data_IF_170672753121
#
_entry.id   IF_170672753121
#
_cell.length_a   1.000
_cell.length_b   1.000
_cell.length_c   1.000
_cell.angle_alpha   90.00
_cell.angle_beta   90.00
_cell.angle_gamma   90.00
#
_symmetry.space_group_name_H-M   'P 1'
#
loop_
_entity.id
_entity.type
_entity.pdbx_description
1 polymer ?
#
# COMPACT_ATOMS: atom_id res chain seq x y z
N UNK A 1 15.36 11.65 10.88
CA UNK A 1 14.69 13.47 11.76
C UNK A 1 13.12 12.89 11.58
N UNK A 2 12.29 12.30 11.14
CA UNK A 2 11.28 12.32 11.16
C UNK A 2 10.24 11.77 11.44
N UNK A 3 10.29 11.34 12.68
CA UNK A 3 9.59 10.41 13.87
C UNK A 3 9.00 11.29 14.88
N UNK A 4 9.77 12.38 15.35
CA UNK A 4 9.09 13.13 16.79
C UNK A 4 8.08 13.71 16.55
N UNK A 5 7.90 15.10 15.66
CA UNK A 5 6.63 15.21 15.77
C UNK A 5 5.49 14.17 15.58
N UNK A 6 5.57 13.27 14.72
CA UNK A 6 4.42 12.35 14.52
C UNK A 6 4.41 11.25 15.90
N UNK A 7 5.38 11.35 16.61
CA UNK A 7 4.84 10.14 18.00
C UNK A 7 4.44 10.88 18.51
N UNK A 8 4.22 12.25 19.22
CA UNK A 8 3.65 13.55 19.27
C UNK A 8 2.20 13.45 19.44
N UNK A 9 2.17 13.36 17.89
CA UNK A 9 0.27 13.52 17.50
C UNK A 9 -0.21 12.10 17.48
N UNK A 10 0.29 11.00 17.67
CA UNK A 10 0.36 9.45 18.53
C UNK A 10 -0.62 9.76 19.50
N UNK A 11 0.50 10.12 20.99
CA UNK A 11 0.68 10.43 22.01
C UNK A 11 -0.89 11.57 22.00
N UNK A 12 -0.96 12.02 21.50
CA UNK A 12 -2.67 12.83 21.56
C UNK A 12 -4.12 12.60 21.35
N UNK A 13 -3.69 11.72 19.81
CA UNK A 13 -4.64 11.28 19.08
C UNK A 13 -3.98 9.84 18.78
N UNK A 14 -4.05 8.79 19.19
CA UNK A 14 -3.95 7.15 18.90
C UNK A 14 -4.22 7.07 17.48
N UNK A 15 -5.18 7.39 16.89
CA UNK A 15 -6.19 7.29 15.74
C UNK A 15 -5.49 8.11 14.66
N UNK A 16 -4.56 8.91 14.86
CA UNK A 16 -4.83 9.78 13.81
C UNK A 16 -3.99 9.16 12.36
N UNK A 17 -4.90 8.87 11.38
CA UNK A 17 -4.03 8.20 10.36
C UNK A 17 -3.11 8.93 9.80
N UNK A 18 -2.72 9.75 9.37
CA UNK A 18 -1.56 10.30 8.83
C UNK A 18 0.05 9.99 9.50
N UNK A 19 -0.44 10.23 11.15
CA UNK A 19 0.83 9.32 11.76
C UNK A 19 1.36 8.53 12.08
N UNK A 20 -0.04 7.54 11.43
CA UNK A 20 0.05 6.12 11.38
C UNK A 20 0.99 5.68 10.17
N UNK A 21 0.77 6.22 9.45
CA UNK A 21 1.43 5.82 8.58
C UNK A 21 2.23 6.38 8.02
N UNK A 22 2.94 7.61 8.43
CA UNK A 22 4.27 8.43 8.40
C UNK A 22 5.13 6.96 9.29
N UNK A 23 4.30 6.68 10.46
CA UNK A 23 5.18 5.90 11.56
C UNK A 23 5.50 4.84 10.58
N UNK A 24 4.47 3.97 10.08
CA UNK A 24 4.59 2.54 9.94
C UNK A 24 5.92 2.29 8.77
N UNK A 25 5.97 3.76 7.62
CA UNK A 25 6.83 3.87 6.55
C UNK A 25 8.42 3.83 7.24
N UNK A 26 8.35 4.87 7.93
CA UNK A 26 9.74 5.67 8.97
C UNK A 26 10.46 4.16 9.63
N UNK A 27 9.75 2.86 9.98
CA UNK A 27 9.97 1.54 10.58
C UNK A 27 10.23 0.74 9.59
N UNK A 28 9.55 1.03 8.64
CA UNK A 28 10.13 -0.23 6.99
C UNK A 28 11.41 0.48 6.86
N UNK A 29 11.79 2.24 6.53
CA UNK A 29 12.89 2.56 6.50
C UNK A 29 14.20 2.05 7.12
N UNK A 30 13.91 1.93 8.40
CA UNK A 30 14.61 1.20 9.94
C UNK A 30 14.48 -0.20 9.73
N UNK A 31 14.07 -1.15 8.79
CA UNK A 31 13.84 -2.37 8.75
C UNK A 31 13.07 -2.97 9.76
N UNK A 32 12.33 -2.49 10.51
CA UNK A 32 11.91 -2.54 11.82
C UNK A 32 10.09 -3.48 11.23
N UNK A 33 10.22 -4.56 10.65
CA UNK A 33 8.59 -4.53 9.47
C UNK A 33 8.07 -4.52 10.66
N UNK A 34 8.05 -5.69 11.66
CA UNK A 34 6.99 -5.92 13.16
C UNK A 34 6.24 -4.69 12.97
N UNK A 35 7.23 -3.74 13.38
CA UNK A 35 6.49 -2.22 14.03
C UNK A 35 5.80 -1.61 13.02
N UNK A 36 6.48 -1.73 12.16
CA UNK A 36 5.50 -1.13 10.41
C UNK A 36 4.36 -1.87 10.09
N UNK A 37 4.17 -2.77 10.42
CA UNK A 37 2.79 -3.88 10.11
C UNK A 37 1.70 -3.28 11.05
N UNK A 38 2.11 -2.74 12.89
CA UNK A 38 1.42 -2.40 13.81
C UNK A 38 0.68 -1.21 13.49
N UNK A 39 1.49 -0.12 13.17
CA UNK A 39 1.01 1.37 12.41
C UNK A 39 -0.20 1.06 11.61
N UNK A 40 0.59 0.53 10.19
CA UNK A 40 -0.49 0.30 9.26
C UNK A 40 -1.57 -0.54 9.26
N UNK A 41 -1.75 -1.22 10.45
CA UNK A 41 -3.08 -2.53 10.24
C UNK A 41 -4.00 -1.29 11.27
N UNK A 42 -3.75 -0.70 12.03
CA UNK A 42 -4.46 0.82 12.82
C UNK A 42 -4.93 1.19 11.86
N UNK A 43 -3.77 1.55 11.29
CA UNK A 43 -4.63 2.93 10.42
C UNK A 43 -5.26 2.41 9.17
N UNK A 44 -5.64 1.23 8.66
CA UNK A 44 -6.47 0.15 7.68
C UNK A 44 -7.41 0.36 9.00
N UNK A 45 -7.36 -0.34 10.15
CA UNK A 45 -8.70 -0.60 10.77
C UNK A 45 -9.27 0.60 10.67
N UNK A 46 -9.00 2.21 10.95
CA UNK A 46 -9.78 3.31 11.40
C UNK A 46 -10.32 3.37 10.49
N UNK A 47 -9.30 3.56 8.97
CA UNK A 47 -9.93 3.78 8.07
C UNK A 47 -11.22 2.96 7.33
N UNK A 48 -11.20 1.16 7.95
CA UNK A 48 -12.34 0.68 7.42
C UNK A 48 -13.67 0.42 8.46
N UNK A 49 -13.52 1.08 9.22
CA UNK A 49 -14.18 1.52 10.46
C UNK A 49 -15.33 3.64 9.94
N UNK A 50 -14.57 3.73 8.99
CA UNK A 50 -14.95 5.23 8.87
C UNK A 50 -16.54 4.62 7.66
N UNK A 51 -17.25 5.09 8.15
CA UNK A 51 -19.10 4.63 7.24
C UNK A 51 -19.19 5.49 5.84
N UNK A 52 -18.48 6.82 6.01
CA UNK A 52 -18.82 7.03 4.24
C UNK A 52 -17.00 8.12 3.87
N UNK A 53 -16.18 7.10 3.39
CA UNK A 53 -14.46 7.51 3.07
C UNK A 53 -14.10 8.59 2.58
N UNK A 54 -13.99 10.22 2.67
CA UNK A 54 -13.45 10.87 1.76
C UNK A 54 -12.17 10.56 0.91
N UNK A 55 -12.39 11.44 -0.07
CA UNK A 55 -11.14 11.39 -1.28
C UNK A 55 -9.69 10.74 -0.43
N UNK A 56 -9.74 11.38 0.16
CA UNK A 56 -8.12 11.50 1.51
C UNK A 56 -8.29 10.72 2.14
N UNK A 57 -9.08 10.12 2.88
CA UNK A 57 -9.51 8.38 3.35
C UNK A 57 -9.30 7.19 2.67
N UNK A 58 -9.75 7.09 1.44
CA UNK A 58 -8.87 6.16 -0.11
C UNK A 58 -7.46 6.40 -0.34
N UNK A 59 -7.36 7.84 -0.42
CA UNK A 59 -5.52 7.81 -0.71
C UNK A 59 -4.86 7.02 0.41
N UNK A 60 -5.21 7.70 1.51
CA UNK A 60 -4.66 6.79 2.84
C UNK A 60 -4.81 5.71 2.99
N UNK A 61 -5.65 4.86 2.99
CA UNK A 61 -6.47 3.64 2.68
C UNK A 61 -5.33 2.72 1.27
N UNK A 62 -5.22 3.36 0.14
CA UNK A 62 -4.16 3.04 -0.67
C UNK A 62 -2.65 3.04 0.06
N UNK A 63 -2.24 3.97 0.39
CA UNK A 63 -1.12 4.10 1.26
C UNK A 63 -1.08 3.50 2.17
N UNK A 64 -1.38 2.62 2.86
CA UNK A 64 -1.45 2.08 4.30
C UNK A 64 -1.39 0.58 3.79
N UNK A 65 -2.30 0.37 3.14
CA UNK A 65 -2.57 -0.94 2.77
C UNK A 65 -1.10 -1.45 1.33
N UNK A 66 -0.23 -0.37 0.66
CA UNK A 66 0.43 -0.70 -0.23
C UNK A 66 1.73 -0.94 0.67
N UNK A 67 1.73 -0.18 1.81
CA UNK A 67 3.17 0.20 3.02
C UNK A 67 2.51 -1.43 3.66
N UNK A 68 2.03 -1.95 4.16
CA UNK A 68 1.13 -3.05 5.07
C UNK A 68 1.73 -4.06 4.30
N UNK A 69 1.54 -4.69 2.74
CA UNK A 69 1.82 -5.32 2.20
C UNK A 69 3.17 -5.29 1.51
N UNK A 70 4.16 -4.39 1.21
CA UNK A 70 5.12 -4.15 1.76
C UNK A 70 5.89 -5.25 2.79
N UNK A 71 5.71 -4.32 4.22
CA UNK A 71 5.61 -5.29 5.09
C UNK A 71 5.61 -6.38 5.68
N UNK A 72 4.56 -7.08 5.60
CA UNK A 72 4.09 -8.51 5.18
C UNK A 72 5.44 -8.95 4.55
N UNK A 73 5.61 -9.03 2.97
CA UNK A 73 6.41 -9.43 2.32
C UNK A 73 7.90 -9.88 2.81
N UNK A 74 8.44 -8.75 3.43
CA UNK A 74 9.81 -8.21 3.74
C UNK A 74 9.75 -8.89 5.04
N UNK A 75 8.83 -9.78 6.29
CA UNK A 75 8.89 -10.45 6.86
C UNK A 75 8.96 -11.88 6.77
N UNK A 76 8.96 -12.13 5.37
CA UNK A 76 8.60 -13.57 4.68
C UNK A 76 6.82 -14.00 4.61
N UNK A 77 6.29 -13.02 4.87
CA UNK A 77 4.50 -13.37 5.24
C UNK A 77 3.82 -13.24 3.31
N UNK A 78 4.05 -13.70 2.58
CA UNK A 78 4.12 -13.07 1.67
C UNK A 78 2.45 -13.52 0.80
N UNK A 79 1.50 -14.31 1.82
CA UNK A 79 -0.21 -14.42 1.80
C UNK A 79 -0.54 -13.35 2.47
N UNK A 80 -0.18 -12.48 3.26
CA UNK A 80 -0.73 -11.70 3.96
C UNK A 80 -0.31 -10.58 3.32
N UNK A 81 0.62 -10.24 3.05
CA UNK A 81 1.16 -9.36 2.01
C UNK A 81 0.27 -8.78 0.69
N UNK A 82 0.33 -10.20 0.23
CA UNK A 82 -0.54 -9.88 -1.00
C UNK A 82 -1.85 -10.05 -0.53
N UNK A 83 -2.28 -10.16 0.21
CA UNK A 83 -4.24 -9.79 0.33
C UNK A 83 -4.29 -8.31 1.04
N UNK A 84 -3.04 -7.51 1.56
CA UNK A 84 -3.06 -5.78 1.93
C UNK A 84 -2.96 -5.45 0.15
N UNK A 85 -2.17 -5.75 -0.71
CA UNK A 85 -2.23 -5.38 -2.20
C UNK A 85 -3.10 -5.25 -2.86
N UNK A 86 -3.98 -6.38 -2.42
CA UNK A 86 -5.03 -7.19 -3.32
C UNK A 86 -6.12 -5.98 -2.46
N UNK A 87 -6.37 -5.25 -1.68
CA UNK A 87 -7.55 -4.31 -1.24
C UNK A 87 -7.65 -3.03 -2.09
N UNK A 88 -6.42 -3.07 -2.58
CA UNK A 88 -6.23 -1.86 -3.47
C UNK A 88 -7.49 -1.80 -5.01
N UNK A 89 -7.45 -3.01 -4.98
CA UNK A 89 -7.93 -3.87 -6.33
C UNK A 89 -9.94 -3.23 -6.24
N UNK A 90 -9.79 -3.71 -5.26
CA UNK A 90 -11.63 -3.24 -4.64
C UNK A 90 -11.63 -2.12 -4.50
N UNK A 91 -10.57 -1.01 -4.57
CA UNK A 91 -11.15 0.41 -4.26
C UNK A 91 -11.31 0.97 -5.73
N UNK A 92 -12.16 1.79 -6.00
CA UNK A 92 -12.76 2.91 -7.32
C UNK A 92 -10.91 3.72 -7.94
N UNK A 93 -10.47 3.72 -9.10
CA UNK A 93 -9.59 4.04 -9.27
C UNK A 93 -9.87 5.71 -8.90
N UNK A 94 -9.13 6.36 -8.36
CA UNK A 94 -9.50 7.54 -7.34
C UNK A 94 -9.22 8.88 -8.97
N UNK A 95 -10.04 9.87 -8.93
CA UNK A 95 -9.77 11.17 -9.69
C UNK A 95 -8.53 11.91 -9.67
N UNK A 96 -8.37 11.83 -8.49
CA UNK A 96 -6.96 13.02 -8.01
C UNK A 96 -5.48 12.58 -8.87
N UNK A 97 -4.78 13.01 -9.53
CA UNK A 97 -3.77 12.57 -9.96
C UNK A 97 -2.86 12.04 -8.76
N UNK A 98 -2.51 12.89 -7.59
CA UNK A 98 -1.60 12.21 -6.60
C UNK A 98 -2.11 10.67 -6.38
N UNK A 99 -3.55 10.50 -5.72
CA UNK A 99 -4.04 9.43 -5.32
C UNK A 99 -3.98 8.14 -6.38
N UNK A 100 -4.23 8.63 -7.74
CA UNK A 100 -4.31 8.06 -9.05
C UNK A 100 -3.18 7.14 -9.36
N UNK A 101 -1.75 7.72 -8.46
CA UNK A 101 -0.35 7.91 -9.32
C UNK A 101 -0.42 6.26 -7.77
N UNK A 102 -0.73 6.90 -6.11
CA UNK A 102 -0.62 5.70 -5.56
C UNK A 102 -1.59 4.34 -5.90
N UNK A 103 -2.48 3.98 -6.20
CA UNK A 103 -3.34 3.32 -6.83
C UNK A 103 -2.58 2.29 -7.87
N UNK A 104 -1.98 3.26 -8.74
CA UNK A 104 -0.92 1.81 -9.67
C UNK A 104 0.20 2.20 -9.73
N UNK A 105 0.92 2.47 -8.41
CA UNK A 105 2.14 1.78 -7.51
C UNK A 105 1.64 0.79 -6.97
N UNK A 106 0.75 0.95 -6.37
CA UNK A 106 -0.17 -0.32 -5.30
C UNK A 106 -0.24 -1.62 -6.45
N UNK A 107 -1.09 -1.17 -7.92
CA UNK A 107 -1.02 -2.65 -8.93
C UNK A 107 0.23 -3.00 -8.94
N UNK A 108 1.15 -2.04 -9.41
CA UNK A 108 2.42 -2.69 -9.90
C UNK A 108 3.15 -3.65 -8.52
N UNK A 109 3.55 -3.07 -6.83
CA UNK A 109 3.68 -3.85 -6.56
C UNK A 109 3.04 -5.42 -6.18
N UNK A 110 1.73 -5.36 -6.30
CA UNK A 110 0.71 -6.39 -6.66
C UNK A 110 1.12 -7.37 -7.34
N UNK A 111 1.20 -6.84 -8.51
CA UNK A 111 1.73 -7.71 -10.02
C UNK A 111 3.04 -8.22 -9.59
N UNK A 112 4.07 -7.18 -9.12
CA UNK A 112 5.57 -8.15 -8.47
C UNK A 112 5.34 -9.16 -7.69
N UNK A 113 4.58 -9.06 -6.42
CA UNK A 113 4.20 -9.66 -5.80
C UNK A 113 3.81 -11.20 -6.27
N UNK A 114 2.45 -11.35 -6.75
CA UNK A 114 1.83 -12.26 -7.81
C UNK A 114 3.21 -12.89 -8.42
N UNK A 115 3.72 -12.26 -9.54
CA UNK A 115 4.71 -12.79 -10.29
C UNK A 115 5.70 -13.84 -9.63
N UNK A 116 5.97 -13.24 -8.43
CA UNK A 116 7.37 -14.04 -7.55
C UNK A 116 6.45 -15.52 -6.88
N UNK A 117 4.82 -15.28 -6.83
CA UNK A 117 4.44 -16.74 -6.32
C UNK A 117 3.88 -17.29 -7.50
N UNK A 118 4.32 -17.06 -8.83
CA UNK A 118 4.29 -17.62 -9.80
C UNK A 118 3.11 -17.29 -10.40
N UNK A 119 2.08 -16.56 -10.17
CA UNK A 119 0.75 -16.20 -10.76
C UNK A 119 0.79 -15.03 -11.65
N UNK A 120 1.43 -15.72 -12.83
CA UNK A 120 2.05 -14.95 -14.04
C UNK A 120 0.77 -14.07 -14.56
N UNK A 121 -0.19 -15.22 -14.61
CA UNK A 121 -1.21 -14.80 -15.48
C UNK A 121 -2.26 -13.80 -14.66
N UNK A 122 -2.28 -13.56 -12.99
CA UNK A 122 -3.19 -12.59 -12.64
C UNK A 122 -1.91 -11.33 -12.36
N UNK A 123 -0.58 -11.30 -12.54
CA UNK A 123 0.30 -10.32 -12.56
C UNK A 123 0.29 -9.73 -14.05
N UNK A 124 -0.01 -9.96 -14.75
CA UNK A 124 -0.23 -10.08 -16.52
C UNK A 124 -1.45 -8.60 -16.25
N UNK A 125 -2.67 -9.17 -15.98
CA UNK A 125 -3.57 -8.80 -15.42
C UNK A 125 -3.40 -7.08 -15.25
N UNK A 126 -2.95 -6.97 -13.88
CA UNK A 126 -2.73 -5.86 -13.36
C UNK A 126 -1.57 -4.69 -13.87
N UNK A 127 -0.94 -5.59 -14.52
CA UNK A 127 0.02 -5.02 -15.08
C UNK A 127 0.11 -4.46 -16.91
N UNK A 128 -0.87 -4.94 -17.46
CA UNK A 128 -1.64 -4.11 -18.61
C UNK A 128 -2.34 -2.85 -18.22
N UNK A 129 -3.21 -2.47 -16.93
CA UNK A 129 -3.38 -1.79 -16.68
C UNK A 129 -2.23 -0.69 -15.55
N UNK A 130 -1.23 -0.86 -15.22
CA UNK A 130 -0.34 0.24 -14.92
C UNK A 130 0.47 0.19 -16.51
N UNK A 131 0.54 -0.33 -17.30
CA UNK A 131 1.16 0.09 -18.82
C UNK A 131 0.50 1.10 -18.89
N UNK A 132 -1.04 0.72 -19.30
CA UNK A 132 -2.32 1.13 -19.99
C UNK A 132 -2.04 3.17 -19.14
N UNK A 133 -1.75 3.23 -18.07
CA UNK A 133 -2.08 4.48 -17.14
C UNK A 133 -0.33 4.63 -17.18
N UNK A 134 1.16 4.66 -17.54
CA UNK A 134 2.11 4.96 -17.50
C UNK A 134 2.75 3.72 -18.53
N UNK A 135 2.99 3.70 -20.16
CA UNK A 135 3.96 3.31 -20.88
C UNK A 135 5.29 2.87 -20.45
N UNK A 136 6.32 3.68 -19.44
CA UNK A 136 7.21 3.52 -19.44
C UNK A 136 7.63 2.28 -18.76
N UNK A 137 6.47 1.51 -17.92
CA UNK A 137 6.25 0.39 -16.99
C UNK A 137 6.14 -0.87 -17.80
N UNK A 138 6.31 -0.82 -18.99
CA UNK A 138 6.55 -2.24 -19.92
C UNK A 138 7.35 -2.88 -20.26
N UNK A 139 8.55 -2.66 -19.77
CA UNK A 139 9.52 -3.52 -19.12
C UNK A 139 8.91 -5.02 -18.15
N UNK A 140 8.02 -4.17 -17.22
CA UNK A 140 7.42 -5.31 -16.47
C UNK A 140 6.80 -6.29 -16.97
N UNK A 141 5.61 -5.77 -17.68
CA UNK A 141 5.02 -6.86 -18.69
C UNK A 141 5.41 -8.04 -19.37
N UNK A 142 6.36 -7.09 -19.97
CA UNK A 142 7.27 -7.91 -21.21
C UNK A 142 8.25 -9.16 -20.49
N UNK A 143 8.36 -8.82 -18.91
CA UNK A 143 9.16 -9.53 -17.47
C UNK A 143 8.60 -11.46 -17.59
N UNK A 144 6.96 -11.01 -17.82
CA UNK A 144 6.04 -11.72 -17.61
C UNK A 144 5.59 -12.76 -18.59
N UNK A 145 5.68 -12.10 -19.68
CA UNK A 145 5.32 -13.33 -20.74
C UNK A 145 6.46 -14.04 -21.28
#
# INVERSE_FOLDING_TARGET
MICFCYRMALEKDPGYIRALIVMGQARLQEGLCAEATDHLERAISNLILTGHPTAEDVDHLILASQWAGVAYIRQGKNAEGIMHLERITSLEEPEDPNSKAHYFDGLLLLASALSKEDRNAEAVKYLRLVVAYDPSRKEFLDQCL
#
